data_IF_062569065359
#
_entry.id   IF_062569065359
#
_cell.length_a   1.000
_cell.length_b   1.000
_cell.length_c   1.000
_cell.angle_alpha   90.00
_cell.angle_beta   90.00
_cell.angle_gamma   90.00
#
_symmetry.space_group_name_H-M   'P 1'
#
loop_
_entity.id
_entity.type
_entity.pdbx_description
1 polymer ?
#
# COMPACT_ATOMS: atom_id res chain seq x y z
N UNK A 1 -16.81 42.24 -26.26
CA UNK A 1 -16.62 41.03 -25.13
C UNK A 1 -15.51 40.34 -25.62
N UNK A 2 -14.14 40.64 -25.02
CA UNK A 2 -12.92 40.21 -25.73
C UNK A 2 -12.88 38.78 -24.67
N UNK A 3 -12.85 37.70 -24.95
CA UNK A 3 -12.54 36.06 -24.41
C UNK A 3 -11.67 35.87 -23.94
N UNK A 4 -11.57 35.91 -22.65
CA UNK A 4 -10.24 35.31 -21.81
C UNK A 4 -9.66 33.90 -22.27
N UNK A 5 -8.47 34.60 -23.19
CA UNK A 5 -7.29 33.45 -23.67
C UNK A 5 -7.21 32.81 -22.61
N UNK A 6 -7.36 31.53 -22.14
CA UNK A 6 -7.38 30.67 -20.96
C UNK A 6 -5.97 30.02 -21.80
N UNK A 7 -5.06 30.84 -21.08
CA UNK A 7 -3.34 30.12 -21.27
C UNK A 7 -3.18 28.40 -21.12
N UNK A 8 -3.80 28.30 -22.12
CA UNK A 8 -3.34 26.65 -22.84
C UNK A 8 -1.82 26.24 -23.13
N UNK A 9 -1.11 25.75 -21.81
CA UNK A 9 0.25 25.31 -21.52
C UNK A 9 0.05 24.24 -22.33
N UNK A 10 0.33 24.29 -23.40
CA UNK A 10 0.71 22.72 -24.39
C UNK A 10 1.89 22.43 -24.09
N UNK A 11 1.76 20.91 -22.85
CA UNK A 11 2.69 20.02 -22.69
C UNK A 11 2.82 19.06 -23.43
N UNK A 12 4.17 19.33 -24.37
CA UNK A 12 4.38 17.96 -24.82
C UNK A 12 4.91 16.70 -24.71
N UNK A 13 3.80 15.54 -24.31
CA UNK A 13 3.91 14.40 -23.89
C UNK A 13 5.03 13.38 -25.19
N UNK A 14 6.12 13.22 -24.82
CA UNK A 14 6.80 11.86 -25.14
C UNK A 14 6.78 10.73 -24.69
N UNK A 15 4.98 10.04 -25.40
CA UNK A 15 4.41 8.84 -24.79
C UNK A 15 4.55 8.16 -25.98
N UNK A 16 5.34 6.50 -26.02
CA UNK A 16 4.72 5.77 -26.80
C UNK A 16 3.53 5.83 -27.56
N UNK A 17 3.27 5.56 -28.38
CA UNK A 17 1.31 5.23 -28.82
C UNK A 17 0.61 4.34 -27.89
N UNK A 18 1.44 3.07 -27.48
CA UNK A 18 0.94 2.00 -26.90
C UNK A 18 1.07 2.35 -25.36
N UNK A 19 1.52 3.16 -24.81
CA UNK A 19 1.21 4.23 -23.53
C UNK A 19 0.03 5.21 -23.33
N UNK A 20 -0.30 5.92 -24.48
CA UNK A 20 -1.08 6.55 -24.81
C UNK A 20 -2.69 6.37 -24.97
N UNK A 21 -2.20 4.93 -25.93
CA UNK A 21 -4.01 3.96 -26.22
C UNK A 21 -4.37 3.50 -24.51
N UNK A 22 -3.77 2.75 -24.00
CA UNK A 22 -3.89 2.52 -22.53
C UNK A 22 -4.31 3.43 -21.59
N UNK A 23 -3.58 4.72 -21.63
CA UNK A 23 -4.66 5.58 -20.67
C UNK A 23 -5.48 6.31 -21.32
N UNK A 24 -5.80 6.36 -22.55
CA UNK A 24 -7.63 6.83 -22.92
C UNK A 24 -8.25 5.69 -22.48
N UNK A 25 -8.20 4.52 -22.77
CA UNK A 25 -8.89 3.19 -22.31
C UNK A 25 -8.80 3.33 -20.60
N UNK A 26 -8.19 3.51 -19.79
CA UNK A 26 -8.01 3.63 -18.08
C UNK A 26 -8.86 4.69 -17.84
N UNK A 27 -8.51 5.79 -18.45
CA UNK A 27 -9.50 7.30 -17.95
C UNK A 27 -10.59 7.04 -18.69
N UNK A 28 -11.18 6.43 -19.89
CA UNK A 28 -12.23 6.74 -20.40
C UNK A 28 -12.17 7.88 -21.50
N UNK A 29 -10.97 8.16 -21.91
CA UNK A 29 -10.77 9.24 -22.93
C UNK A 29 -10.57 8.99 -24.31
N UNK A 30 -11.39 9.99 -25.15
CA UNK A 30 -10.78 9.85 -26.46
C UNK A 30 -9.24 10.68 -27.10
N UNK A 31 -9.11 11.32 -26.38
CA UNK A 31 -7.65 12.15 -26.24
C UNK A 31 -6.43 11.94 -25.40
N UNK A 32 -5.45 11.46 -25.77
CA UNK A 32 -4.51 10.98 -24.68
C UNK A 32 -3.94 12.60 -23.76
N UNK A 33 -4.23 13.68 -24.14
CA UNK A 33 -3.50 14.71 -23.39
C UNK A 33 -4.74 14.71 -22.60
N UNK A 34 -5.68 14.86 -22.32
CA UNK A 34 -6.75 14.71 -21.45
C UNK A 34 -6.47 13.10 -20.46
N UNK A 35 -6.09 12.10 -20.76
CA UNK A 35 -6.01 10.97 -20.35
C UNK A 35 -4.93 11.34 -19.22
N UNK A 36 -4.14 12.10 -19.86
CA UNK A 36 -2.87 12.57 -18.97
C UNK A 36 -2.79 13.16 -17.91
N UNK A 37 -3.94 14.43 -18.35
CA UNK A 37 -4.26 15.42 -17.53
C UNK A 37 -5.02 14.91 -16.10
N UNK A 38 -5.58 14.13 -16.44
CA UNK A 38 -6.23 13.30 -15.23
C UNK A 38 -5.77 12.45 -14.36
N UNK A 39 -4.66 12.18 -15.09
CA UNK A 39 -3.69 10.96 -14.15
C UNK A 39 -2.77 11.69 -13.37
N UNK A 40 -2.35 13.33 -13.70
CA UNK A 40 -1.72 14.08 -13.46
C UNK A 40 -2.30 14.78 -12.21
N UNK A 41 -3.92 14.60 -12.00
CA UNK A 41 -4.70 15.16 -10.63
C UNK A 41 -4.79 14.12 -9.74
N UNK A 42 -4.60 13.11 -10.27
CA UNK A 42 -4.80 11.49 -9.34
C UNK A 42 -3.56 11.41 -8.72
N UNK A 43 -2.26 11.79 -9.27
CA UNK A 43 -0.88 11.22 -8.71
C UNK A 43 -0.54 11.35 -7.60
N UNK A 44 -1.10 12.79 -7.02
CA UNK A 44 -0.90 13.36 -5.73
C UNK A 44 -1.62 12.53 -4.32
N UNK A 45 -2.41 12.38 -4.99
CA UNK A 45 -3.62 11.88 -3.96
C UNK A 45 -3.42 10.03 -3.79
N UNK A 46 -2.93 9.61 -4.88
CA UNK A 46 -2.37 8.07 -5.06
C UNK A 46 -0.84 7.99 -4.68
N UNK A 47 0.24 8.49 -4.43
CA UNK A 47 0.89 8.96 -4.08
C UNK A 47 1.00 9.15 -2.43
N UNK A 48 0.08 10.10 -1.84
CA UNK A 48 -0.20 10.02 -0.16
C UNK A 48 -0.69 8.56 0.28
N UNK A 49 -1.76 8.04 -0.38
CA UNK A 49 -2.63 6.73 -0.22
C UNK A 49 -1.44 5.64 -0.42
N UNK A 50 -0.37 5.64 -1.04
CA UNK A 50 0.45 4.56 -1.41
C UNK A 50 1.43 4.86 0.16
N UNK A 51 2.09 5.71 0.40
CA UNK A 51 2.85 5.82 1.37
C UNK A 51 1.91 5.61 2.76
N UNK A 52 0.14 6.03 3.43
CA UNK A 52 -0.59 5.69 4.40
C UNK A 52 -0.45 3.71 4.75
N UNK A 53 -0.76 3.05 3.26
CA UNK A 53 -0.45 1.78 3.14
C UNK A 53 0.81 0.83 3.53
N UNK A 54 1.77 1.50 3.23
CA UNK A 54 3.04 1.30 3.35
C UNK A 54 3.38 1.48 5.16
N UNK A 55 2.61 2.28 5.32
CA UNK A 55 2.92 2.66 7.16
C UNK A 55 1.81 1.46 7.92
N UNK A 56 0.77 1.50 7.26
CA UNK A 56 -0.13 0.52 8.01
C UNK A 56 0.67 -1.35 7.60
N UNK A 57 0.96 -1.12 6.66
CA UNK A 57 1.81 -2.89 6.04
C UNK A 57 3.00 -2.62 7.43
N UNK A 58 3.35 -1.77 7.48
CA UNK A 58 4.92 -1.62 8.44
C UNK A 58 4.39 -1.65 9.68
N UNK A 59 3.77 -1.41 10.29
CA UNK A 59 2.39 -1.60 11.50
C UNK A 59 2.24 -2.88 11.80
N UNK A 60 1.29 -3.37 10.78
CA UNK A 60 0.86 -4.83 10.79
C UNK A 60 2.46 -5.69 10.70
N UNK A 61 3.47 -5.57 10.17
CA UNK A 61 4.54 -6.37 10.31
C UNK A 61 4.80 -6.34 11.59
N UNK A 62 5.06 -5.56 11.80
CA UNK A 62 5.41 -5.21 13.74
C UNK A 62 4.85 -6.03 14.56
N UNK A 63 3.32 -5.53 14.60
CA UNK A 63 2.46 -6.43 15.37
C UNK A 63 2.49 -8.00 15.24
N UNK A 64 2.34 -8.48 14.00
CA UNK A 64 2.73 -10.02 13.39
C UNK A 64 4.00 -10.47 14.63
N UNK A 65 5.16 -10.08 14.06
CA UNK A 65 6.04 -10.43 14.80
C UNK A 65 6.25 -10.34 16.71
N UNK A 66 5.37 -9.17 17.22
CA UNK A 66 4.98 -9.58 18.81
C UNK A 66 4.02 -10.18 19.32
N UNK A 67 3.15 -10.57 18.02
CA UNK A 67 2.44 -11.48 18.17
C UNK A 67 2.84 -13.12 18.18
N UNK A 68 3.81 -13.37 17.44
CA UNK A 68 4.91 -14.49 17.33
C UNK A 68 5.41 -14.70 18.03
N UNK A 69 5.97 -13.66 19.11
CA UNK A 69 7.57 -13.67 20.07
C UNK A 69 6.03 -14.07 20.98
N UNK A 70 5.24 -13.43 21.77
CA UNK A 70 3.84 -13.90 22.84
C UNK A 70 4.01 -15.64 22.42
N UNK A 71 3.44 -16.25 21.30
CA UNK A 71 2.93 -17.60 21.36
C UNK A 71 4.27 -18.20 21.46
N UNK A 72 5.16 -17.87 20.93
CA UNK A 72 6.65 -19.07 21.41
C UNK A 72 6.85 -18.93 23.01
N UNK A 73 6.63 -17.82 23.63
CA UNK A 73 7.10 -17.44 24.97
C UNK A 73 5.77 -18.43 25.98
N UNK A 74 4.48 -18.58 25.14
CA UNK A 74 3.53 -18.90 25.61
C UNK A 74 3.69 -20.25 25.82
N UNK A 75 4.62 -20.92 24.93
CA UNK A 75 4.45 -22.51 24.62
C UNK A 75 5.94 -23.00 25.85
N UNK A 76 6.90 -21.74 25.63
CA UNK A 76 7.82 -22.16 26.70
C UNK A 76 7.51 -22.38 28.13
N UNK A 77 6.57 -21.55 27.92
CA UNK A 77 6.11 -21.04 29.65
C UNK A 77 4.76 -22.82 30.07
N UNK A 78 4.46 -22.65 28.81
CA UNK A 78 3.83 -24.17 29.28
C UNK A 78 4.86 -25.29 29.21
N UNK A 79 5.63 -25.54 28.47
CA UNK A 79 6.44 -27.03 28.35
C UNK A 79 7.03 -26.49 30.00
N UNK A 80 7.65 -25.68 30.35
CA UNK A 80 8.00 -25.69 31.67
C UNK A 80 7.07 -26.20 33.31
N UNK A 81 6.09 -25.80 32.54
CA UNK A 81 4.83 -25.86 33.62
C UNK A 81 4.53 -27.54 34.07
N UNK A 82 4.63 -28.08 32.89
CA UNK A 82 4.15 -29.18 32.15
C UNK A 82 5.44 -30.29 32.96
N UNK A 83 7.02 -29.49 32.62
CA UNK A 83 7.74 -30.50 33.37
C UNK A 83 7.73 -30.69 34.97
N UNK A 84 7.58 -29.15 35.48
CA UNK A 84 7.59 -29.05 37.11
C UNK A 84 6.19 -30.08 37.50
N UNK A 85 4.99 -30.03 36.89
CA UNK A 85 4.02 -30.85 37.09
C UNK A 85 4.16 -32.22 37.06
N UNK A 86 5.13 -32.75 35.88
CA UNK A 86 5.37 -34.05 35.77
C UNK A 86 6.61 -34.59 36.79
N UNK A 87 7.10 -33.66 37.27
CA UNK A 87 8.19 -34.12 38.48
C UNK A 87 7.39 -33.94 39.79
N UNK A 88 6.70 -33.58 40.18
CA UNK A 88 5.79 -33.19 41.06
C UNK A 88 4.90 -34.79 41.00
N UNK A 89 3.86 -35.56 40.45
CA UNK A 89 3.68 -36.42 40.43
C UNK A 89 4.65 -37.60 40.48
N UNK A 90 5.56 -37.76 39.70
CA UNK A 90 6.14 -38.80 39.38
C UNK A 90 7.05 -38.89 41.33
N UNK A 91 7.30 -37.88 42.39
CA UNK A 91 7.52 -38.10 43.26
C UNK A 91 6.16 -38.10 44.46
N UNK A 92 5.19 -37.88 44.09
CA UNK A 92 4.17 -37.95 44.91
C UNK A 92 3.47 -39.33 45.37
#
# INVERSE_FOLDING_TARGET
MKGKGTNMTLIKFDADQALADRMKLHYGQRVASKAFAMAAEDALALSARNHELEDVITAQKLEIRRLQAVIEQARSAAALLLEKTSQADAFA
#
